data_IF_840794646530
#
_entry.id   IF_840794646530
#
_cell.length_a   1.000
_cell.length_b   1.000
_cell.length_c   1.000
_cell.angle_alpha   90.00
_cell.angle_beta   90.00
_cell.angle_gamma   90.00
#
_symmetry.space_group_name_H-M   'P 1'
#
loop_
_entity.id
_entity.type
_entity.pdbx_description
1 polymer ?
#
# COMPACT_ATOMS: atom_id res chain seq x y z
N UNK A 1 -0.66 82.17 -26.68
CA UNK A 1 -1.03 81.26 -27.48
C UNK A 1 -0.55 80.33 -28.24
N UNK A 2 -0.79 79.12 -27.55
CA UNK A 2 -0.89 77.99 -28.25
C UNK A 2 -1.84 76.69 -27.11
N UNK A 3 -2.78 76.26 -27.89
CA UNK A 3 -3.58 75.09 -27.22
C UNK A 3 -3.84 74.10 -28.07
N UNK A 4 -3.34 72.88 -27.32
CA UNK A 4 -3.28 71.66 -28.48
C UNK A 4 -3.33 70.36 -27.79
N UNK A 5 -3.52 68.91 -27.95
CA UNK A 5 -4.54 68.54 -27.29
C UNK A 5 -4.16 67.02 -26.57
N UNK A 6 -5.18 66.43 -25.60
CA UNK A 6 -4.99 65.44 -25.14
C UNK A 6 -5.18 63.99 -26.01
N UNK A 7 -4.73 63.03 -25.85
CA UNK A 7 -4.91 61.76 -25.99
C UNK A 7 -5.88 60.80 -24.77
N UNK A 8 -7.03 60.69 -25.15
CA UNK A 8 -7.56 59.41 -23.96
C UNK A 8 -7.33 58.07 -24.41
N UNK A 9 -6.86 57.00 -23.78
CA UNK A 9 -7.39 56.05 -23.70
C UNK A 9 -6.33 54.90 -23.16
N UNK A 10 -6.45 54.24 -22.58
CA UNK A 10 -5.34 52.98 -21.85
C UNK A 10 -5.67 52.87 -20.35
N UNK A 11 -6.82 52.00 -20.01
CA UNK A 11 -6.72 51.05 -18.51
C UNK A 11 -5.75 49.94 -18.86
N UNK A 12 -4.37 50.23 -17.85
CA UNK A 12 -3.45 48.80 -17.60
C UNK A 12 -4.33 48.42 -16.63
N UNK A 13 -4.56 47.28 -17.30
CA UNK A 13 -5.53 45.80 -16.80
C UNK A 13 -3.77 45.51 -15.59
N UNK A 14 -4.02 45.16 -14.65
CA UNK A 14 -2.78 44.55 -13.72
C UNK A 14 -2.40 43.11 -14.56
N UNK A 15 -1.12 42.88 -14.62
CA UNK A 15 -0.98 41.34 -14.86
C UNK A 15 -1.62 40.60 -14.19
N UNK A 16 -2.26 39.71 -14.95
CA UNK A 16 -2.76 38.58 -14.21
C UNK A 16 -1.26 37.17 -13.75
N UNK A 17 -0.98 37.42 -12.50
CA UNK A 17 -0.51 36.44 -12.24
C UNK A 17 -1.15 35.36 -12.31
N UNK A 18 -0.43 34.39 -13.30
CA UNK A 18 -0.81 32.81 -13.29
C UNK A 18 -1.06 32.18 -12.10
N UNK A 19 -1.68 32.28 -11.12
CA UNK A 19 -1.41 31.52 -9.78
C UNK A 19 -0.67 30.13 -10.53
N UNK A 20 0.15 29.17 -10.47
CA UNK A 20 0.82 28.34 -10.71
C UNK A 20 -0.02 27.62 -9.51
N UNK A 21 -1.05 26.66 -10.04
CA UNK A 21 -1.64 25.57 -9.36
C UNK A 21 -0.62 25.02 -8.27
N UNK A 22 -0.81 25.04 -7.06
CA UNK A 22 0.00 24.61 -5.85
C UNK A 22 -0.34 22.66 -5.93
N UNK A 23 0.63 21.85 -6.11
CA UNK A 23 0.02 20.84 -5.98
C UNK A 23 -0.97 20.09 -5.08
N UNK A 24 -1.66 20.12 -5.66
CA UNK A 24 -2.82 19.03 -4.46
C UNK A 24 -2.77 18.04 -3.64
N UNK A 25 -1.43 18.79 -2.63
CA UNK A 25 -1.53 17.98 -1.68
C UNK A 25 -1.80 17.02 -0.16
N UNK A 26 -2.99 18.04 -0.35
CA UNK A 26 -4.12 17.63 0.41
C UNK A 26 -4.67 16.22 0.03
N UNK A 27 -4.76 16.09 -1.13
CA UNK A 27 -5.38 14.77 -1.21
C UNK A 27 -3.69 13.59 -1.02
N UNK A 28 -3.05 13.77 -1.68
CA UNK A 28 -1.79 12.78 -1.55
C UNK A 28 -1.55 12.15 -0.72
N UNK A 29 -1.63 12.75 0.98
CA UNK A 29 -1.52 11.93 2.01
C UNK A 29 -2.67 10.89 2.52
N UNK A 30 -3.99 11.11 2.24
CA UNK A 30 -5.33 10.34 2.77
C UNK A 30 -5.05 9.25 1.26
N UNK A 31 -4.71 9.15 0.08
CA UNK A 31 -4.59 8.60 -0.74
C UNK A 31 -3.12 7.10 -0.26
N UNK A 32 -2.28 8.18 0.37
CA UNK A 32 -0.70 6.80 0.27
C UNK A 32 -1.27 6.43 1.67
N UNK A 33 -1.99 6.63 2.74
CA UNK A 33 -2.29 5.71 4.04
C UNK A 33 -3.81 4.87 3.56
N UNK A 34 -4.10 4.95 2.43
CA UNK A 34 -5.23 3.67 2.01
C UNK A 34 -4.28 2.87 1.43
N UNK A 35 -3.72 3.23 0.36
CA UNK A 35 -2.37 2.45 -0.55
C UNK A 35 -1.60 1.56 0.93
N UNK A 36 -1.06 2.40 2.28
CA UNK A 36 -0.10 1.41 2.80
C UNK A 36 -0.95 0.23 3.73
N UNK A 37 -2.47 0.80 4.03
CA UNK A 37 -3.61 -0.03 4.85
C UNK A 37 -3.64 -1.48 3.71
N UNK A 38 -3.95 -1.10 2.00
CA UNK A 38 -4.37 -1.94 1.16
C UNK A 38 -3.52 -2.52 1.65
N UNK A 39 -1.61 -2.70 1.01
CA UNK A 39 -0.86 -2.92 1.01
C UNK A 39 -0.58 -3.92 2.19
N UNK A 40 -0.58 -3.52 3.45
CA UNK A 40 -0.48 -4.53 4.52
C UNK A 40 -1.49 -5.90 4.36
N UNK A 41 -3.17 -5.67 4.04
CA UNK A 41 -4.52 -6.23 4.38
C UNK A 41 -3.36 -7.50 2.97
N UNK A 42 -3.12 -6.90 2.20
CA UNK A 42 -2.77 -7.89 1.22
C UNK A 42 -1.70 -8.57 1.48
N UNK A 43 -0.42 -8.16 2.25
CA UNK A 43 0.54 -9.40 3.00
C UNK A 43 0.21 -10.01 3.46
N UNK A 44 -1.25 -9.41 4.57
CA UNK A 44 -1.64 -10.30 5.64
C UNK A 44 -2.48 -11.66 4.72
N UNK A 45 -2.83 -11.40 3.57
CA UNK A 45 -3.44 -12.36 3.03
C UNK A 45 -2.16 -13.37 2.08
N UNK A 46 -1.33 -13.27 2.12
CA UNK A 46 -0.08 -13.63 1.56
C UNK A 46 0.15 -14.70 2.41
N UNK A 47 0.53 -13.81 3.53
CA UNK A 47 1.00 -14.73 4.76
C UNK A 47 0.41 -15.83 5.50
N UNK A 48 -0.94 -15.74 5.13
CA UNK A 48 -2.06 -16.44 5.81
C UNK A 48 -1.99 -17.86 4.53
N UNK A 49 -1.94 -17.45 3.34
CA UNK A 49 -1.60 -18.53 2.25
C UNK A 49 -0.79 -19.51 2.15
N UNK A 50 0.38 -18.61 2.81
CA UNK A 50 1.63 -19.30 2.99
C UNK A 50 2.11 -19.88 3.71
N UNK A 51 1.55 -19.55 5.26
CA UNK A 51 1.32 -20.44 6.12
C UNK A 51 0.18 -21.68 5.94
N UNK A 52 -0.82 -21.69 5.05
CA UNK A 52 -1.40 -23.12 5.01
C UNK A 52 -0.76 -24.43 4.17
N UNK A 53 0.05 -23.03 2.82
CA UNK A 53 1.16 -24.05 1.99
C UNK A 53 1.93 -24.49 2.95
N UNK A 54 3.04 -24.16 3.92
CA UNK A 54 3.87 -24.83 4.22
C UNK A 54 3.53 -25.64 5.58
N UNK A 55 2.41 -26.01 5.85
CA UNK A 55 2.08 -27.28 6.74
C UNK A 55 1.89 -28.41 6.12
N UNK A 56 2.22 -28.29 4.66
CA UNK A 56 2.27 -29.30 3.89
C UNK A 56 3.56 -30.12 3.35
N UNK A 57 4.33 -28.58 3.57
CA UNK A 57 5.65 -29.50 3.04
C UNK A 57 6.62 -30.16 4.34
N UNK A 58 6.10 -30.43 5.51
CA UNK A 58 6.39 -31.30 6.49
C UNK A 58 7.76 -30.50 7.33
N UNK A 59 7.47 -29.18 7.27
CA UNK A 59 8.32 -27.63 8.05
C UNK A 59 7.84 -27.75 9.39
N UNK A 60 8.78 -27.78 10.27
CA UNK A 60 7.86 -27.82 11.83
C UNK A 60 6.92 -29.17 12.32
N UNK A 61 7.11 -30.56 11.31
CA UNK A 61 6.85 -31.29 12.18
C UNK A 61 6.98 -32.01 12.96
N UNK A 62 6.20 -32.80 13.96
CA UNK A 62 6.25 -33.36 14.60
C UNK A 62 7.53 -34.99 14.08
N UNK A 63 8.09 -34.81 15.42
CA UNK A 63 9.46 -35.65 15.42
C UNK A 63 8.53 -37.21 15.94
N UNK A 64 9.26 -38.42 15.30
CA UNK A 64 8.37 -39.55 15.63
C UNK A 64 8.73 -40.26 16.95
N UNK A 65 10.08 -39.55 16.99
CA UNK A 65 11.17 -40.40 18.32
C UNK A 65 10.34 -39.62 19.29
N UNK A 66 11.13 -39.91 20.86
CA UNK A 66 10.32 -39.72 21.90
C UNK A 66 10.51 -38.20 21.85
N UNK A 67 9.99 -37.59 22.02
CA UNK A 67 9.84 -35.83 22.19
C UNK A 67 8.21 -35.36 21.44
N UNK A 68 8.09 -36.03 20.46
CA UNK A 68 6.69 -35.19 19.95
C UNK A 68 5.12 -34.80 20.50
N UNK A 69 5.88 -34.38 21.56
CA UNK A 69 4.19 -34.23 22.21
C UNK A 69 3.26 -33.38 21.43
N UNK A 70 1.85 -33.31 22.11
CA UNK A 70 0.78 -32.12 21.49
C UNK A 70 1.43 -30.73 21.79
N UNK A 71 2.44 -30.36 22.62
CA UNK A 71 3.11 -28.89 22.40
C UNK A 71 4.13 -28.89 21.50
N UNK A 72 4.60 -29.60 20.95
CA UNK A 72 5.45 -29.45 19.44
C UNK A 72 4.59 -29.42 18.72
N UNK A 73 3.88 -30.29 18.47
CA UNK A 73 2.80 -29.74 16.81
C UNK A 73 2.01 -28.46 17.46
N UNK A 74 1.93 -27.91 18.79
CA UNK A 74 1.23 -26.26 18.61
C UNK A 74 2.61 -25.20 18.52
N UNK A 75 3.53 -25.68 18.91
CA UNK A 75 4.77 -25.11 18.52
C UNK A 75 5.20 -24.78 17.26
N UNK A 76 5.28 -26.01 16.65
CA UNK A 76 5.44 -26.03 15.16
C UNK A 76 4.11 -25.20 14.18
N UNK A 77 2.96 -25.42 14.85
CA UNK A 77 2.57 -24.14 14.08
C UNK A 77 2.64 -22.80 14.12
N UNK A 78 2.65 -22.49 15.45
CA UNK A 78 3.20 -20.96 15.77
C UNK A 78 4.72 -20.39 15.02
N UNK A 79 5.29 -21.30 14.64
CA UNK A 79 6.90 -21.06 13.64
C UNK A 79 6.58 -20.96 12.75
N UNK A 80 5.80 -22.06 12.22
CA UNK A 80 5.07 -22.06 10.56
C UNK A 80 4.54 -20.66 10.35
N UNK A 81 3.62 -20.39 10.97
CA UNK A 81 2.86 -18.78 11.02
C UNK A 81 4.00 -18.00 11.02
N UNK A 82 4.62 -17.47 11.82
CA UNK A 82 6.07 -17.07 11.89
C UNK A 82 6.97 -16.51 10.23
N UNK A 83 7.09 -18.03 9.77
CA UNK A 83 7.65 -18.01 8.62
C UNK A 83 7.18 -17.78 7.76
N UNK A 84 6.12 -17.72 7.74
CA UNK A 84 4.94 -17.29 6.34
C UNK A 84 4.94 -15.82 6.41
N UNK A 85 4.33 -15.05 7.98
CA UNK A 85 5.02 -13.75 8.02
C UNK A 85 6.21 -13.44 7.54
N UNK A 86 7.46 -13.85 7.84
CA UNK A 86 8.62 -13.31 7.10
C UNK A 86 8.88 -13.67 5.91
N UNK A 87 8.43 -14.45 4.66
CA UNK A 87 8.32 -14.57 3.61
C UNK A 87 7.84 -13.74 3.17
N UNK A 88 6.42 -13.46 3.15
CA UNK A 88 5.64 -12.20 2.83
C UNK A 88 5.43 -10.96 2.62
N UNK A 89 6.70 -10.50 4.06
CA UNK A 89 7.20 -9.67 4.36
C UNK A 89 8.84 -9.30 3.69
N UNK A 90 8.86 -10.41 3.26
CA UNK A 90 10.47 -10.42 2.42
C UNK A 90 9.57 -10.41 0.67
N UNK A 91 8.72 -10.76 0.17
CA UNK A 91 8.62 -10.39 -1.27
C UNK A 91 7.31 -11.76 -1.72
N UNK A 92 7.32 -12.59 -0.42
CA UNK A 92 6.94 -13.57 -0.67
C UNK A 92 6.94 -14.79 -1.62
N UNK A 93 5.82 -14.99 -2.86
CA UNK A 93 5.64 -15.44 -4.05
C UNK A 93 5.23 -14.33 -5.08
N UNK A 94 4.99 -13.33 -4.55
CA UNK A 94 3.70 -12.31 -5.45
C UNK A 94 2.68 -12.20 -5.55
N UNK A 95 2.13 -13.01 -4.11
CA UNK A 95 0.47 -12.63 -4.36
C UNK A 95 0.36 -11.24 -3.53
N UNK A 96 0.40 -11.01 -3.00
CA UNK A 96 0.44 -9.39 -1.85
C UNK A 96 0.39 -8.84 -2.97
N UNK A 97 0.60 -8.24 -4.42
CA UNK A 97 0.87 -7.52 -5.21
C UNK A 97 -0.33 -7.36 -6.36
N UNK A 98 -0.83 -8.46 -6.30
CA UNK A 98 -2.26 -9.17 -7.13
C UNK A 98 -3.31 -9.14 -6.21
N UNK A 99 -3.40 -8.93 -5.00
CA UNK A 99 -4.38 -8.91 -4.54
C UNK A 99 -4.30 -7.33 -3.98
N UNK A 100 -3.07 -6.29 -3.63
CA UNK A 100 -3.23 -5.24 -3.06
C UNK A 100 -4.05 -4.72 -4.78
N UNK A 101 -3.54 -4.97 -6.08
CA UNK A 101 -4.07 -4.21 -6.98
C UNK A 101 -5.66 -4.83 -6.95
N UNK A 102 -6.46 -5.74 -6.73
CA UNK A 102 -7.78 -6.29 -6.21
C UNK A 102 -8.77 -5.19 -5.22
N UNK A 103 -7.73 -4.77 -4.57
CA UNK A 103 -8.64 -3.87 -3.73
C UNK A 103 -8.56 -2.38 -4.13
N UNK A 104 -7.37 -2.07 -4.83
CA UNK A 104 -7.52 -1.03 -5.35
C UNK A 104 -8.19 -0.70 -6.11
N UNK A 105 -8.46 -1.32 -7.03
CA UNK A 105 -9.84 -1.31 -7.91
C UNK A 105 -11.42 -1.50 -7.80
N UNK A 106 -11.04 -1.88 -6.64
CA UNK A 106 -12.92 -2.21 -5.60
C UNK A 106 -12.46 -1.12 -5.29
N UNK A 107 -11.83 -0.38 -4.32
CA UNK A 107 -11.93 1.14 -3.94
C UNK A 107 -12.00 2.34 -4.93
N UNK A 108 -12.03 2.25 -6.33
CA UNK A 108 -12.36 2.79 -7.23
C UNK A 108 -13.72 3.19 -7.68
N UNK A 109 -14.54 1.70 -7.69
CA UNK A 109 -15.51 1.41 -8.23
C UNK A 109 -16.68 2.03 -7.42
N UNK A 110 -16.71 2.54 -7.11
CA UNK A 110 -18.39 4.22 -6.77
C UNK A 110 -17.96 5.16 -6.94
#
# INVERSE_FOLDING_TARGET
MQISPLPALGMRQPPGGTARAAPDTARAAPDAARDAAAHKVAEGFEASFLAEMLKYTGLNARSESFGGGVGEEAFGSLLTEEYAKLLAARGGIGLAERIFDVIKHRESGT
#
